data_IF_330892640675
#
_entry.id   IF_330892640675
#
_cell.length_a   1.000
_cell.length_b   1.000
_cell.length_c   1.000
_cell.angle_alpha   90.00
_cell.angle_beta   90.00
_cell.angle_gamma   90.00
#
_symmetry.space_group_name_H-M   'P 1'
#
loop_
_entity.id
_entity.type
_entity.pdbx_description
1 polymer ?
#
# COMPACT_ATOMS: atom_id res chain seq x y z
N UNK A 1 -13.33 -18.20 -22.62
CA UNK A 1 -13.01 -18.68 -20.96
C UNK A 1 -13.05 -17.61 -19.96
N UNK A 2 -12.23 -16.54 -19.96
CA UNK A 2 -11.84 -16.03 -19.03
C UNK A 2 -12.34 -14.84 -19.19
N UNK A 3 -13.22 -14.09 -19.89
CA UNK A 3 -14.19 -12.98 -20.47
C UNK A 3 -15.40 -13.06 -19.72
N UNK A 4 -15.27 -14.61 -19.68
CA UNK A 4 -16.90 -14.65 -19.17
C UNK A 4 -16.96 -15.09 -17.38
N UNK A 5 -15.22 -15.16 -16.73
CA UNK A 5 -15.12 -15.55 -15.21
C UNK A 5 -15.33 -13.81 -15.09
N UNK A 6 -14.63 -13.08 -15.71
CA UNK A 6 -14.55 -12.32 -15.37
C UNK A 6 -15.78 -11.09 -15.04
N UNK A 7 -16.66 -11.19 -16.23
CA UNK A 7 -17.79 -11.04 -15.56
C UNK A 7 -19.17 -11.20 -14.92
N UNK A 8 -18.65 -12.68 -15.02
CA UNK A 8 -19.51 -13.26 -13.41
C UNK A 8 -18.92 -13.02 -12.14
N UNK A 9 -17.62 -12.51 -12.42
CA UNK A 9 -17.07 -12.14 -10.82
C UNK A 9 -17.28 -10.71 -10.46
N UNK A 10 -17.55 -10.15 -11.66
CA UNK A 10 -18.50 -8.14 -11.37
C UNK A 10 -19.71 -8.57 -11.23
N UNK A 11 -20.43 -9.28 -11.65
CA UNK A 11 -22.18 -9.63 -11.66
C UNK A 11 -22.03 -10.00 -10.32
N UNK A 12 -21.35 -10.90 -9.32
CA UNK A 12 -21.21 -11.44 -8.04
C UNK A 12 -21.11 -10.15 -7.22
N UNK A 13 -20.03 -9.49 -7.60
CA UNK A 13 -19.42 -8.22 -6.28
C UNK A 13 -20.75 -7.17 -6.83
N UNK A 14 -21.04 -6.80 -8.04
CA UNK A 14 -22.16 -5.64 -7.20
C UNK A 14 -23.05 -6.15 -7.09
N UNK A 15 -23.96 -7.71 -7.16
CA UNK A 15 -24.89 -8.06 -6.28
C UNK A 15 -24.18 -7.88 -4.68
N UNK A 16 -23.14 -8.54 -4.12
CA UNK A 16 -22.82 -8.76 -3.04
C UNK A 16 -22.43 -6.77 -2.08
N UNK A 17 -22.31 -6.04 -3.12
CA UNK A 17 -22.41 -4.66 -2.91
C UNK A 17 -24.10 -4.08 -2.84
N UNK A 18 -24.92 -4.46 -3.28
CA UNK A 18 -26.53 -4.38 -3.38
C UNK A 18 -26.85 -4.39 -2.30
N UNK A 19 -26.62 -5.77 -1.78
CA UNK A 19 -26.97 -6.56 -0.87
C UNK A 19 -26.60 -5.72 0.49
N UNK A 20 -25.37 -5.45 0.63
CA UNK A 20 -24.50 -4.84 1.52
C UNK A 20 -25.50 -3.30 2.17
N UNK A 21 -25.83 -3.03 0.78
CA UNK A 21 -26.08 -1.55 1.13
C UNK A 21 -27.78 -1.55 1.49
N UNK A 22 -28.16 -2.82 0.83
CA UNK A 22 -29.68 -3.22 1.39
C UNK A 22 -30.04 -2.80 2.91
N UNK A 23 -29.09 -4.01 3.23
CA UNK A 23 -28.73 -4.56 4.97
C UNK A 23 -28.50 -3.19 5.62
N UNK A 24 -27.58 -2.16 4.94
CA UNK A 24 -27.31 -1.25 5.23
C UNK A 24 -28.52 -0.08 5.70
N UNK A 25 -29.40 0.10 4.93
CA UNK A 25 -30.60 0.81 4.63
C UNK A 25 -31.62 0.32 5.24
N UNK A 26 -32.26 -0.69 5.06
CA UNK A 26 -32.93 -1.47 6.66
C UNK A 26 -32.93 -1.15 8.20
N UNK A 27 -31.16 -1.66 8.61
CA UNK A 27 -30.74 -0.87 9.29
C UNK A 27 -31.06 0.37 9.79
N UNK A 28 -31.21 1.62 8.62
CA UNK A 28 -31.10 2.53 9.19
C UNK A 28 -32.82 3.16 9.35
N UNK A 29 -33.91 2.01 8.70
CA UNK A 29 -35.02 2.58 8.87
C UNK A 29 -35.70 2.14 9.59
N UNK A 30 -35.38 1.55 10.66
CA UNK A 30 -35.53 0.92 11.81
C UNK A 30 -36.39 -0.41 12.35
N UNK A 31 -36.46 -1.18 10.64
CA UNK A 31 -37.67 -2.27 10.75
C UNK A 31 -36.45 -3.36 10.62
N UNK A 32 -35.90 -3.46 11.80
CA UNK A 32 -35.24 -4.93 11.59
C UNK A 32 -36.16 -5.32 13.36
N UNK A 33 -36.56 -6.45 12.93
CA UNK A 33 -37.60 -7.26 13.65
C UNK A 33 -36.06 -7.80 14.52
N UNK A 34 -36.76 -8.11 15.76
CA UNK A 34 -35.62 -8.39 16.87
C UNK A 34 -35.42 -10.18 16.47
N UNK A 35 -34.83 -10.38 15.66
CA UNK A 35 -33.89 -12.09 16.67
C UNK A 35 -32.88 -12.03 15.78
N UNK A 36 -31.78 -11.22 15.63
CA UNK A 36 -30.28 -11.75 15.04
C UNK A 36 -29.43 -10.62 15.58
N UNK A 37 -28.56 -10.86 16.58
CA UNK A 37 -27.54 -9.69 16.71
C UNK A 37 -27.34 -8.49 16.58
N UNK A 38 -27.61 -7.73 17.27
CA UNK A 38 -27.03 -5.96 17.17
C UNK A 38 -25.41 -6.17 16.96
N UNK A 39 -25.38 -6.18 15.91
CA UNK A 39 -24.00 -5.82 15.41
C UNK A 39 -24.17 -4.06 15.67
N UNK A 40 -23.64 -3.82 16.73
CA UNK A 40 -23.57 -2.10 17.34
C UNK A 40 -22.28 -1.74 16.25
N UNK A 41 -21.92 -0.89 16.14
CA UNK A 41 -20.77 -0.60 15.16
C UNK A 41 -19.74 -0.56 16.62
N UNK A 42 -18.97 -1.23 16.67
CA UNK A 42 -17.67 -0.59 17.67
C UNK A 42 -17.37 0.33 17.55
N UNK A 43 -17.31 1.01 18.60
CA UNK A 43 -16.74 2.71 19.06
C UNK A 43 -15.12 2.44 18.73
N UNK A 44 -14.33 2.70 17.71
CA UNK A 44 -12.98 2.33 17.82
C UNK A 44 -11.84 3.15 18.75
N UNK A 45 -12.90 4.58 19.27
CA UNK A 45 -12.42 5.12 20.18
C UNK A 45 -12.00 4.44 21.77
N UNK A 46 -13.45 3.78 21.91
CA UNK A 46 -13.85 3.09 23.03
C UNK A 46 -13.07 2.07 23.28
N UNK A 47 -13.06 1.18 21.74
CA UNK A 47 -11.71 0.23 21.81
C UNK A 47 -10.62 0.15 22.33
N UNK A 48 -9.78 1.37 21.83
CA UNK A 48 -8.57 2.12 21.94
C UNK A 48 -8.03 2.45 23.46
N UNK A 49 -9.23 2.81 23.64
CA UNK A 49 -9.15 3.34 25.61
C UNK A 49 -9.36 2.08 26.14
N UNK A 50 -9.54 1.10 25.86
CA UNK A 50 -10.06 -0.54 26.85
C UNK A 50 -9.13 -0.81 27.34
N UNK A 51 -8.68 -0.98 28.61
CA UNK A 51 -7.25 -1.56 29.01
C UNK A 51 -7.11 -3.06 28.51
N UNK A 52 -7.89 -3.77 27.72
CA UNK A 52 -7.63 -4.95 27.58
C UNK A 52 -7.80 -5.21 25.99
N UNK A 53 -7.85 -4.51 25.07
CA UNK A 53 -7.83 -4.43 23.79
C UNK A 53 -6.97 -3.22 22.82
N UNK A 54 -6.51 -2.01 23.75
CA UNK A 54 -5.62 -1.02 24.01
C UNK A 54 -4.51 -1.05 23.31
N UNK A 55 -3.91 -1.99 23.92
CA UNK A 55 -2.50 -2.55 23.80
C UNK A 55 -2.14 -3.15 22.24
N UNK A 56 -3.26 -4.31 22.19
CA UNK A 56 -3.27 -4.78 20.99
C UNK A 56 -3.72 -3.53 19.72
N UNK A 57 -4.17 -2.42 19.72
CA UNK A 57 -4.15 -1.82 19.05
C UNK A 57 -3.19 -0.49 18.40
N UNK A 58 -2.35 -0.67 20.04
CA UNK A 58 -0.66 -0.31 19.91
C UNK A 58 0.16 -0.60 19.72
N UNK A 59 -0.11 -2.09 19.23
CA UNK A 59 0.78 -2.59 18.78
C UNK A 59 0.58 -2.75 17.47
N UNK A 60 -0.44 -2.62 16.44
CA UNK A 60 -0.56 -2.44 15.07
C UNK A 60 -0.08 -1.11 14.51
N UNK A 61 -0.30 -0.08 15.61
CA UNK A 61 -0.10 1.06 15.20
C UNK A 61 1.23 1.12 14.87
N UNK A 62 2.09 0.84 16.36
CA UNK A 62 3.64 0.66 16.38
C UNK A 62 4.41 0.22 14.70
N UNK A 63 3.62 -1.46 14.66
CA UNK A 63 3.94 -2.24 13.26
C UNK A 63 3.94 -1.40 11.96
N UNK A 64 2.79 -0.56 12.19
CA UNK A 64 2.37 0.20 11.24
C UNK A 64 3.45 1.20 11.01
N UNK A 65 3.83 1.96 11.94
CA UNK A 65 4.80 2.98 11.97
C UNK A 65 6.28 3.02 11.55
N UNK A 66 6.63 1.32 12.21
CA UNK A 66 7.63 1.05 11.59
C UNK A 66 8.21 0.84 10.03
N UNK A 67 7.02 0.67 9.77
CA UNK A 67 6.83 0.58 7.92
C UNK A 67 7.16 1.65 7.14
N UNK A 68 6.52 2.34 7.29
CA UNK A 68 5.83 3.84 7.00
C UNK A 68 7.46 4.51 6.74
N UNK A 69 7.81 4.68 5.28
CA UNK A 69 8.56 5.78 4.73
C UNK A 69 7.81 7.08 4.54
N UNK A 70 8.38 8.15 4.76
CA UNK A 70 7.95 9.22 4.09
C UNK A 70 8.63 9.46 2.69
N UNK A 71 7.27 8.61 1.72
CA UNK A 71 7.29 9.09 0.73
C UNK A 71 6.31 10.33 0.24
N UNK A 72 7.25 11.36 -0.20
CA UNK A 72 6.07 12.96 -0.26
C UNK A 72 4.87 12.19 -1.12
N UNK A 73 3.45 13.03 -0.73
CA UNK A 73 2.55 12.96 -1.37
C UNK A 73 1.90 11.50 -1.48
N UNK A 74 1.88 10.55 -0.71
CA UNK A 74 1.61 9.25 -1.11
C UNK A 74 2.16 8.23 -2.30
N UNK A 75 3.02 8.69 -3.49
CA UNK A 75 3.32 8.41 -4.47
C UNK A 75 4.26 6.88 -4.27
N UNK A 76 4.45 6.02 -5.06
CA UNK A 76 4.73 5.07 -5.26
C UNK A 76 6.22 5.41 -6.47
N UNK A 77 7.30 5.98 -5.10
CA UNK A 77 8.64 5.61 -5.75
C UNK A 77 9.06 5.41 -7.47
N UNK A 78 8.71 3.72 -7.64
CA UNK A 78 8.48 3.45 -8.37
C UNK A 78 8.27 3.51 -9.89
N UNK A 79 6.83 3.89 -9.61
CA UNK A 79 5.71 4.28 -10.95
C UNK A 79 6.47 5.56 -10.79
N UNK A 80 7.24 6.66 -10.50
CA UNK A 80 7.42 8.00 -10.95
C UNK A 80 8.64 7.62 -11.69
N UNK A 81 9.70 6.54 -11.37
CA UNK A 81 10.73 6.31 -11.88
C UNK A 81 10.45 5.82 -13.52
N UNK A 82 9.50 4.99 -13.53
CA UNK A 82 9.18 4.31 -14.57
C UNK A 82 8.49 5.47 -15.82
N UNK A 83 7.90 6.38 -15.12
CA UNK A 83 7.96 7.51 -15.81
C UNK A 83 8.70 8.17 -16.35
N UNK A 84 9.71 8.50 -15.45
CA UNK A 84 10.79 9.27 -16.10
C UNK A 84 11.19 8.68 -16.94
N UNK A 85 12.09 7.27 -17.07
CA UNK A 85 12.29 6.85 -18.11
C UNK A 85 11.77 6.51 -18.85
N UNK A 86 10.64 6.29 -18.77
CA UNK A 86 9.75 6.27 -20.35
C UNK A 86 10.01 7.64 -21.30
N UNK A 87 9.94 8.42 -20.44
CA UNK A 87 10.06 9.91 -20.91
C UNK A 87 11.52 10.67 -21.90
N UNK A 88 12.12 9.58 -21.18
CA UNK A 88 14.06 10.06 -21.29
C UNK A 88 14.40 8.96 -22.85
N UNK A 89 13.41 7.60 -22.59
CA UNK A 89 13.67 6.48 -23.25
C UNK A 89 12.81 7.26 -25.00
N UNK A 90 12.10 7.80 -24.98
CA UNK A 90 10.75 8.33 -25.89
C UNK A 90 10.58 9.53 -26.07
N UNK A 91 11.73 10.43 -25.75
CA UNK A 91 11.05 11.90 -25.76
C UNK A 91 11.11 12.29 -27.21
N UNK A 92 9.72 12.91 -27.90
CA UNK A 92 9.71 13.64 -28.74
C UNK A 92 10.21 15.13 -28.69
N UNK A 93 10.39 15.68 -27.73
CA UNK A 93 10.90 17.10 -27.56
C UNK A 93 11.40 17.49 -26.17
N UNK A 94 11.75 18.74 -25.73
CA UNK A 94 12.00 19.39 -24.97
C UNK A 94 11.37 18.80 -23.71
N UNK A 95 9.85 19.07 -23.90
CA UNK A 95 8.94 19.48 -22.80
C UNK A 95 8.94 17.75 -22.52
N UNK A 96 8.89 16.72 -22.74
CA UNK A 96 9.40 15.07 -22.40
C UNK A 96 10.32 15.28 -21.83
N UNK A 97 11.59 15.66 -22.33
CA UNK A 97 12.86 15.79 -21.35
C UNK A 97 12.98 16.10 -20.17
N UNK A 98 12.10 17.34 -19.90
CA UNK A 98 11.75 18.09 -18.90
C UNK A 98 11.17 17.10 -18.07
N UNK A 99 9.89 16.53 -18.60
CA UNK A 99 8.76 15.76 -17.94
C UNK A 99 9.86 14.43 -16.85
N UNK A 100 10.34 13.58 -17.63
CA UNK A 100 11.55 12.86 -17.37
C UNK A 100 12.69 13.16 -16.09
N UNK A 101 13.16 14.26 -16.70
CA UNK A 101 14.07 15.10 -15.35
C UNK A 101 12.92 15.56 -14.26
N UNK A 102 12.01 16.33 -14.33
CA UNK A 102 11.17 16.19 -13.51
C UNK A 102 10.65 14.99 -12.80
N UNK A 103 10.03 13.78 -13.03
CA UNK A 103 10.09 12.60 -12.78
C UNK A 103 11.29 12.22 -11.77
N UNK A 104 12.74 12.06 -12.63
CA UNK A 104 13.52 11.53 -11.85
C UNK A 104 14.35 12.39 -10.32
N UNK A 105 13.81 13.73 -10.93
CA UNK A 105 14.28 13.79 -9.38
C UNK A 105 13.44 13.96 -8.04
N UNK A 106 12.09 14.02 -8.61
CA UNK A 106 11.40 13.48 -7.50
C UNK A 106 11.75 12.68 -6.89
N UNK A 107 11.81 11.28 -7.86
CA UNK A 107 12.49 10.18 -7.13
C UNK A 107 13.56 9.91 -6.63
N UNK A 108 14.71 11.14 -6.77
CA UNK A 108 15.95 11.10 -6.21
C UNK A 108 15.65 11.98 -4.62
N UNK A 109 14.92 12.94 -4.62
CA UNK A 109 14.26 13.23 -3.39
C UNK A 109 13.48 12.28 -2.16
N UNK A 110 13.33 11.03 -2.86
CA UNK A 110 12.17 10.08 -2.00
C UNK A 110 13.44 8.95 -1.86
N UNK A 111 14.49 8.59 -2.15
CA UNK A 111 15.04 7.66 -2.23
C UNK A 111 16.86 8.49 -2.11
N UNK A 112 17.04 9.39 -1.41
CA UNK A 112 18.27 10.13 -1.54
C UNK A 112 19.81 9.01 -1.49
N UNK A 113 20.00 7.79 -0.61
CA UNK A 113 20.83 7.69 -0.43
C UNK A 113 20.90 6.38 -1.58
N UNK A 114 20.11 6.38 -2.90
CA UNK A 114 20.38 5.84 -4.56
C UNK A 114 20.95 6.44 -5.28
N UNK A 115 22.58 5.79 -5.15
CA UNK A 115 23.51 6.53 -6.00
C UNK A 115 23.34 6.18 -7.89
N UNK A 116 22.37 5.31 -8.10
CA UNK A 116 21.92 5.11 -9.56
C UNK A 116 21.06 5.98 -9.87
N UNK A 117 19.84 6.37 -8.80
CA UNK A 117 19.04 7.32 -8.99
C UNK A 117 19.59 9.36 -9.21
N UNK A 118 20.97 9.04 -9.12
CA UNK A 118 21.45 10.68 -8.74
C UNK A 118 22.49 10.74 -10.43
N UNK A 119 22.85 9.08 -10.61
CA UNK A 119 23.23 9.41 -11.99
C UNK A 119 22.52 9.37 -13.13
N UNK A 120 21.02 9.07 -12.91
CA UNK A 120 19.63 8.82 -13.59
C UNK A 120 19.72 10.65 -13.90
N UNK A 121 19.27 11.35 -12.66
CA UNK A 121 19.33 12.90 -12.45
C UNK A 121 20.23 13.52 -13.15
N UNK A 122 21.67 13.48 -13.36
CA UNK A 122 22.53 13.90 -14.19
C UNK A 122 22.28 13.70 -15.39
N UNK A 123 21.71 12.48 -15.65
CA UNK A 123 22.03 11.84 -16.86
C UNK A 123 20.68 12.92 -17.81
N UNK A 124 19.45 12.29 -16.89
CA UNK A 124 18.05 13.80 -17.33
C UNK A 124 18.72 15.13 -17.71
N UNK A 125 19.12 15.54 -16.75
CA UNK A 125 19.68 16.74 -16.65
C UNK A 125 20.83 17.20 -18.03
N UNK A 126 21.51 16.33 -18.33
CA UNK A 126 22.10 16.54 -19.53
C UNK A 126 21.05 16.58 -20.64
N UNK A 127 20.12 15.42 -20.91
CA UNK A 127 18.68 15.13 -22.24
C UNK A 127 18.46 16.03 -22.12
N UNK A 128 17.87 17.53 -21.37
CA UNK A 128 16.85 18.35 -21.26
C UNK A 128 18.13 19.57 -21.98
N UNK A 129 19.56 19.31 -22.08
CA UNK A 129 20.44 20.08 -22.35
C UNK A 129 20.96 19.79 -23.20
N UNK A 130 20.05 18.58 -24.30
CA UNK A 130 20.44 18.50 -26.02
C UNK A 130 21.38 17.15 -25.39
N UNK A 131 21.52 16.80 -24.32
CA UNK A 131 22.64 15.68 -24.18
C UNK A 131 22.24 14.57 -24.11
N UNK A 132 21.56 13.86 -25.12
CA UNK A 132 21.39 12.59 -24.80
C UNK A 132 22.06 11.19 -24.37
N UNK A 133 21.79 10.63 -23.44
CA UNK A 133 22.32 9.21 -22.84
C UNK A 133 22.31 8.19 -24.24
N UNK A 134 23.61 7.50 -23.99
CA UNK A 134 23.35 6.47 -24.86
C UNK A 134 24.15 5.19 -24.17
N UNK A 135 23.56 3.88 -24.79
CA UNK A 135 23.80 2.90 -24.03
C UNK A 135 23.65 2.18 -22.89
N UNK A 136 22.49 3.37 -22.11
CA UNK A 136 22.27 2.41 -20.44
C UNK A 136 21.53 1.12 -20.71
N UNK A 137 21.40 0.68 -19.64
CA UNK A 137 20.55 -0.69 -19.66
C UNK A 137 20.48 -0.80 -17.79
N UNK A 138 18.92 -0.88 -17.84
CA UNK A 138 18.53 -0.79 -16.58
C UNK A 138 17.84 -2.27 -16.40
N UNK A 139 18.70 -3.23 -15.05
CA UNK A 139 18.70 -3.88 -14.21
C UNK A 139 17.42 -3.49 -13.39
N UNK A 140 16.14 -4.35 -13.16
CA UNK A 140 15.12 -4.09 -12.31
C UNK A 140 14.85 -5.20 -11.75
N UNK A 141 15.18 -5.37 -10.41
CA UNK A 141 14.51 -6.69 -9.31
C UNK A 141 14.23 -6.17 -8.64
N UNK A 142 12.41 -7.12 -8.43
CA UNK A 142 11.69 -6.99 -7.70
C UNK A 142 11.98 -8.46 -6.57
N UNK A 143 11.89 -8.10 -5.48
CA UNK A 143 11.97 -9.22 -4.16
C UNK A 143 10.87 -9.23 -3.08
N UNK A 144 10.46 -10.26 -2.74
CA UNK A 144 9.77 -10.98 -1.66
C UNK A 144 8.06 -10.66 -1.98
N UNK A 145 7.41 -10.45 -1.01
CA UNK A 145 5.68 -10.42 -1.24
C UNK A 145 5.60 -8.90 -0.86
N UNK A 146 4.41 -8.35 -0.73
CA UNK A 146 3.66 -7.44 -0.79
C UNK A 146 3.02 -7.57 0.93
N UNK A 147 2.36 -7.13 1.64
CA UNK A 147 1.71 -7.09 2.64
C UNK A 147 0.81 -7.70 2.91
N UNK A 148 -0.26 -8.38 3.34
CA UNK A 148 -1.33 -8.86 2.90
C UNK A 148 -2.52 -8.20 4.10
N UNK A 149 -3.57 -8.41 4.16
CA UNK A 149 -4.65 -7.70 5.27
C UNK A 149 -4.87 -9.07 6.12
N UNK A 150 -4.83 -8.96 7.47
CA UNK A 150 -5.09 -9.97 8.56
C UNK A 150 -5.82 -9.28 9.27
N UNK A 151 -6.05 -10.39 10.10
CA UNK A 151 -7.87 -9.27 11.29
C UNK A 151 -6.79 -9.52 12.42
N UNK A 152 -7.20 -8.43 13.11
CA UNK A 152 -7.16 -8.20 14.58
C UNK A 152 -8.27 -8.66 15.54
N UNK A 153 -8.70 -9.89 16.47
CA UNK A 153 -9.99 -10.02 16.39
C UNK A 153 -9.58 -9.74 18.11
N UNK A 154 -11.08 -9.42 18.43
CA UNK A 154 -10.78 -9.05 20.21
C UNK A 154 -12.28 -9.43 20.46
N UNK A 155 -12.02 -10.68 21.20
CA UNK A 155 -13.84 -11.50 21.36
C UNK A 155 -13.60 -11.09 23.32
N UNK A 156 -14.64 -10.78 23.76
CA UNK A 156 -15.13 -9.98 24.68
C UNK A 156 -16.33 -11.27 25.13
N UNK A 157 -16.02 -11.86 26.44
CA UNK A 157 -16.37 -12.67 27.03
C UNK A 157 -17.88 -12.18 28.09
N UNK A 158 -18.80 -11.75 26.94
CA UNK A 158 -20.02 -10.65 27.50
C UNK A 158 -20.91 -11.22 28.69
N UNK A 159 -20.87 -12.84 28.76
CA UNK A 159 -21.37 -13.46 29.74
C UNK A 159 -21.34 -13.09 31.58
N UNK A 160 -19.79 -12.47 31.51
CA UNK A 160 -19.32 -11.74 32.95
C UNK A 160 -20.22 -10.89 33.12
N UNK A 161 -20.73 -9.81 32.27
CA UNK A 161 -21.48 -8.72 32.59
C UNK A 161 -22.78 -8.63 32.41
N UNK A 162 -23.50 -9.50 31.23
CA UNK A 162 -25.03 -9.61 30.87
C UNK A 162 -25.14 -11.52 30.70
N UNK A 163 -25.89 -11.73 31.63
CA UNK A 163 -26.85 -12.92 31.50
C UNK A 163 -27.54 -13.31 29.96
N UNK A 164 -27.44 -12.46 29.34
CA UNK A 164 -28.24 -12.64 28.45
C UNK A 164 -27.72 -12.63 26.66
N UNK A 165 -26.58 -12.13 26.58
CA UNK A 165 -25.69 -12.54 25.96
C UNK A 165 -24.14 -13.33 25.83
N UNK A 166 -24.28 -13.92 25.34
CA UNK A 166 -22.65 -15.23 26.18
C UNK A 166 -21.74 -14.78 25.28
N UNK A 167 -21.47 -13.66 24.40
CA UNK A 167 -20.17 -13.21 23.59
C UNK A 167 -20.30 -11.94 22.14
N UNK A 168 -19.49 -10.94 22.39
CA UNK A 168 -19.51 -10.26 21.44
C UNK A 168 -17.68 -10.24 21.13
N UNK A 169 -17.94 -10.16 19.57
CA UNK A 169 -16.21 -10.10 19.35
C UNK A 169 -16.81 -8.92 17.75
N UNK A 170 -15.69 -8.75 17.97
CA UNK A 170 -14.92 -7.29 17.08
C UNK A 170 -13.41 -7.72 16.01
N UNK A 171 -13.71 -7.85 14.55
CA UNK A 171 -12.33 -8.08 14.23
C UNK A 171 -12.06 -6.45 13.58
N UNK A 172 -10.91 -6.35 13.30
CA UNK A 172 -10.39 -5.02 12.60
C UNK A 172 -8.89 -5.52 11.76
N UNK A 173 -9.25 -4.51 10.89
CA UNK A 173 -7.92 -5.13 9.83
C UNK A 173 -6.88 -4.94 10.65
N UNK A 174 -5.82 -5.41 9.84
CA UNK A 174 -4.07 -5.14 10.15
C UNK A 174 -3.50 -5.38 9.01
N UNK A 175 -2.09 -4.84 8.73
CA UNK A 175 -1.36 -5.58 7.64
C UNK A 175 -0.38 -6.46 8.40
N UNK A 176 0.16 -7.80 7.65
CA UNK A 176 1.02 -8.19 8.09
C UNK A 176 2.14 -8.15 7.01
N UNK A 177 3.23 -8.24 7.36
CA UNK A 177 4.44 -7.99 6.58
C UNK A 177 5.39 -8.96 6.99
N UNK A 178 5.54 -9.32 5.40
CA UNK A 178 6.65 -10.77 5.04
C UNK A 178 7.94 -10.31 4.81
N UNK A 179 8.92 -10.82 5.79
CA UNK A 179 10.46 -10.54 5.81
C UNK A 179 11.47 -11.18 5.11
N UNK A 180 11.05 -12.19 4.37
CA UNK A 180 11.25 -13.35 3.27
C UNK A 180 11.82 -12.87 1.75
N UNK A 181 12.77 -12.11 2.28
CA UNK A 181 13.14 -11.55 0.68
C UNK A 181 14.98 -11.22 0.23
N UNK A 182 14.96 -10.95 -1.04
CA UNK A 182 16.82 -11.33 -1.51
C UNK A 182 16.71 -9.13 -1.49
N UNK A 183 17.87 -8.60 -0.30
CA UNK A 183 18.26 -7.66 -0.04
C UNK A 183 18.43 -6.84 -1.18
N UNK A 184 19.48 -7.89 -2.57
CA UNK A 184 20.13 -6.96 -3.15
C UNK A 184 20.94 -7.86 -4.27
N UNK A 185 20.40 -7.20 -5.69
CA UNK A 185 21.01 -8.18 -6.66
C UNK A 185 22.51 -7.79 -7.19
N UNK A 186 23.28 -8.85 -7.02
CA UNK A 186 24.51 -8.06 -7.77
C UNK A 186 24.37 -8.83 -9.36
N UNK A 187 24.81 -8.05 -10.23
CA UNK A 187 24.95 -7.79 -11.49
C UNK A 187 26.35 -7.87 -12.60
N UNK A 188 26.95 -8.42 -12.54
CA UNK A 188 28.26 -8.47 -13.52
C UNK A 188 28.52 -7.99 -15.22
N UNK A 189 29.15 -7.37 -15.87
CA UNK A 189 29.02 -6.91 -16.74
C UNK A 189 30.45 -7.01 -17.50
N UNK A 190 31.42 -8.13 -17.74
CA UNK A 190 32.76 -8.36 -18.49
C UNK A 190 33.31 -8.43 -16.83
N UNK A 191 34.53 -6.91 -16.35
CA UNK A 191 34.89 -6.77 -15.49
C UNK A 191 34.31 -6.01 -14.15
N UNK A 192 33.13 -5.48 -14.75
CA UNK A 192 32.28 -4.58 -13.75
C UNK A 192 31.33 -5.63 -13.05
N UNK A 193 31.40 -5.16 -11.90
CA UNK A 193 29.76 -5.43 -10.75
C UNK A 193 29.30 -4.34 -9.86
N UNK A 194 28.38 -4.68 -10.66
CA UNK A 194 27.70 -3.65 -9.69
C UNK A 194 26.52 -4.41 -8.55
N UNK A 195 26.19 -3.59 -7.70
CA UNK A 195 24.90 -3.98 -6.47
C UNK A 195 23.77 -3.17 -6.49
N UNK A 196 22.65 -3.78 -6.50
CA UNK A 196 21.44 -2.94 -6.44
C UNK A 196 20.73 -2.38 -5.70
N UNK A 197 20.47 -1.52 -5.76
CA UNK A 197 20.22 -0.84 -4.49
C UNK A 197 18.85 0.14 -4.65
N UNK A 198 17.88 0.15 -3.36
CA UNK A 198 16.10 0.16 -3.35
C UNK A 198 15.85 1.53 -3.90
N UNK A 199 14.66 1.43 -4.61
CA UNK A 199 14.62 2.74 -5.00
C UNK A 199 12.82 2.78 -4.65
N UNK A 200 12.25 1.73 -3.85
CA UNK A 200 10.81 1.61 -3.41
C UNK A 200 10.41 0.39 -2.50
N UNK A 201 10.19 0.80 -1.29
CA UNK A 201 9.61 -0.13 -0.40
C UNK A 201 8.12 -0.71 -0.46
N UNK A 202 7.78 -1.63 -1.20
CA UNK A 202 6.11 -1.75 -1.00
C UNK A 202 5.06 -1.49 0.32
N UNK A 203 6.15 -2.36 0.96
CA UNK A 203 5.49 -2.38 2.34
C UNK A 203 5.29 -0.69 3.06
N UNK A 204 6.20 0.08 3.02
CA UNK A 204 6.23 1.36 2.64
C UNK A 204 4.60 2.00 2.60
N UNK A 205 4.80 1.92 1.17
CA UNK A 205 3.49 2.02 0.20
C UNK A 205 2.27 2.21 0.29
N UNK A 206 2.26 0.85 0.95
CA UNK A 206 1.13 0.03 1.27
C UNK A 206 0.85 0.20 2.45
N UNK A 207 1.96 0.49 3.96
CA UNK A 207 1.12 0.92 4.91
C UNK A 207 0.69 2.43 4.74
N UNK A 208 1.15 3.26 3.79
CA UNK A 208 0.85 4.42 4.09
C UNK A 208 -0.40 4.90 3.71
N UNK A 209 -0.81 3.88 2.62
CA UNK A 209 -2.26 3.63 2.16
C UNK A 209 -3.31 2.97 3.40
N UNK A 210 -2.59 2.12 3.66
CA UNK A 210 -3.68 1.58 4.96
C UNK A 210 -3.56 2.68 6.08
N UNK A 211 -2.66 3.33 6.83
CA UNK A 211 -2.79 4.19 7.65
C UNK A 211 -3.96 5.15 7.42
N UNK A 212 -3.94 5.75 5.67
CA UNK A 212 -5.03 6.71 5.58
C UNK A 212 -6.40 5.93 5.77
N UNK A 213 -6.69 4.67 5.10
CA UNK A 213 -7.76 4.11 5.15
C UNK A 213 -8.59 4.00 6.81
N UNK A 214 -7.15 3.72 7.66
CA UNK A 214 -7.82 3.19 9.17
C UNK A 214 -8.68 3.93 9.95
N UNK A 215 -8.55 5.51 9.41
CA UNK A 215 -9.54 6.35 10.96
C UNK A 215 -11.28 6.01 10.26
N UNK A 216 -11.04 5.39 8.96
CA UNK A 216 -12.71 5.44 8.40
C UNK A 216 -13.53 4.29 8.29
N UNK A 217 -13.23 3.32 9.10
CA UNK A 217 -13.75 2.03 9.64
C UNK A 217 -14.31 1.58 11.10
#
# INVERSE_FOLDING_TARGET
VEARLQRDAVAENAKRIEDAQQAAQEAKDGKATSESGKTGAVDVDKAKADPKSGPAFAQVEADLNSQIKAYGDYVNPFVVFLDGLFFLANAENNADLERARKSIERVAGMAPDNTFIKDDLAAAEAAANGKLPTGLTYVIFETGAAPFRDQLRIDIPVFLVTGKLSYAGAAFPKLKFQSDYVPALRVSAGADAFTSSTICSMDSVIANDFKNEWPTI
#
